data_IF_045031097106
#
_entry.id   IF_045031097106
#
_cell.length_a   1.000
_cell.length_b   1.000
_cell.length_c   1.000
_cell.angle_alpha   90.00
_cell.angle_beta   90.00
_cell.angle_gamma   90.00
#
_symmetry.space_group_name_H-M   'P 1'
#
loop_
_entity.id
_entity.type
_entity.pdbx_description
1 polymer ?
#
# COMPACT_ATOMS: atom_id res chain seq x y z
N UNK A 1 11.03 4.30 -8.92
CA UNK A 1 10.44 5.29 -9.62
C UNK A 1 11.53 6.70 -9.55
N UNK A 2 12.02 6.11 -10.96
CA UNK A 2 13.09 7.12 -11.30
C UNK A 2 14.41 7.32 -10.16
N UNK A 3 14.63 6.23 -9.28
CA UNK A 3 16.21 6.42 -8.72
C UNK A 3 17.16 7.18 -9.14
N UNK A 4 17.97 7.47 -8.87
CA UNK A 4 19.16 8.07 -9.62
C UNK A 4 20.41 7.53 -8.52
N UNK A 5 20.12 7.04 -7.55
CA UNK A 5 20.85 6.00 -6.73
C UNK A 5 21.09 4.16 -7.15
N UNK A 6 21.79 3.52 -6.51
CA UNK A 6 22.24 2.26 -6.75
C UNK A 6 20.72 0.96 -6.82
N UNK A 7 20.19 1.69 -6.51
CA UNK A 7 18.29 0.93 -6.02
C UNK A 7 18.26 -0.01 -6.84
N UNK A 8 18.41 0.09 -8.40
CA UNK A 8 17.76 -0.70 -9.32
C UNK A 8 18.74 -1.59 -9.59
N UNK A 9 20.12 -1.01 -9.42
CA UNK A 9 21.24 -2.39 -9.69
C UNK A 9 21.09 -3.30 -8.44
N UNK A 10 20.55 -2.77 -7.27
CA UNK A 10 20.49 -4.20 -5.95
C UNK A 10 19.49 -4.60 -6.21
N UNK A 11 18.40 -4.22 -6.76
CA UNK A 11 17.37 -5.13 -7.02
C UNK A 11 17.46 -6.13 -8.13
N UNK A 12 18.30 -5.73 -9.72
CA UNK A 12 18.36 -6.68 -10.30
C UNK A 12 19.78 -7.77 -9.72
N UNK A 13 20.30 -7.17 -8.50
CA UNK A 13 21.71 -8.49 -8.11
C UNK A 13 20.31 -9.45 -7.54
N UNK A 14 19.77 -8.64 -6.58
CA UNK A 14 18.58 -9.89 -5.96
C UNK A 14 17.83 -11.03 -6.87
N UNK A 15 17.39 -10.37 -8.20
CA UNK A 15 16.88 -11.19 -8.91
C UNK A 15 17.12 -11.92 -9.96
N UNK A 16 18.83 -11.93 -10.09
CA UNK A 16 19.66 -12.98 -10.39
C UNK A 16 19.93 -14.15 -9.12
N UNK A 17 19.86 -13.58 -7.74
CA UNK A 17 19.51 -14.98 -6.87
C UNK A 17 18.67 -15.20 -6.90
N UNK A 18 17.48 -14.73 -7.01
CA UNK A 18 16.14 -15.39 -6.92
C UNK A 18 15.31 -14.67 -8.04
N UNK A 19 15.01 -15.40 -9.59
CA UNK A 19 14.07 -15.01 -10.34
C UNK A 19 12.65 -14.58 -9.58
N UNK A 20 11.47 -15.05 -8.50
CA UNK A 20 10.83 -14.42 -8.14
C UNK A 20 11.20 -12.83 -7.68
N UNK A 21 11.84 -12.16 -7.57
CA UNK A 21 12.44 -10.72 -7.61
C UNK A 21 12.00 -10.24 -8.54
N UNK A 22 10.79 -9.09 -8.83
CA UNK A 22 11.03 -8.27 -10.05
C UNK A 22 11.18 -6.76 -10.10
N UNK A 23 11.68 -6.40 -11.21
CA UNK A 23 11.75 -4.68 -11.20
C UNK A 23 10.83 -4.30 -11.97
N UNK A 24 10.10 -3.39 -11.71
CA UNK A 24 9.51 -2.73 -12.02
C UNK A 24 10.18 -1.05 -11.95
N UNK A 25 10.71 -0.13 -13.50
CA UNK A 25 12.10 0.67 -13.71
C UNK A 25 11.01 1.73 -14.35
N UNK A 26 11.30 3.43 -13.59
CA UNK A 26 10.51 4.17 -14.89
C UNK A 26 11.17 5.15 -15.24
N UNK A 27 11.36 5.73 -16.36
CA UNK A 27 12.85 6.42 -16.78
C UNK A 27 12.90 7.95 -16.33
N UNK A 28 11.76 8.68 -15.16
CA UNK A 28 11.56 9.11 -14.60
C UNK A 28 10.78 8.95 -13.25
N UNK A 29 11.33 9.74 -12.19
CA UNK A 29 9.96 9.86 -10.92
C UNK A 29 8.24 10.51 -11.79
N UNK A 30 7.81 9.37 -11.70
CA UNK A 30 6.48 9.67 -11.95
C UNK A 30 5.14 9.81 -11.01
N UNK A 31 5.75 9.49 -9.28
CA UNK A 31 5.11 9.14 -8.08
C UNK A 31 4.53 7.39 -7.84
N UNK A 32 4.03 7.29 -6.68
CA UNK A 32 3.78 7.03 -6.16
C UNK A 32 2.37 5.76 -6.38
N UNK A 33 1.73 6.82 -7.04
CA UNK A 33 0.31 6.19 -7.42
C UNK A 33 0.66 5.46 -8.82
N UNK A 34 1.14 6.12 -9.24
CA UNK A 34 1.73 4.95 -10.81
C UNK A 34 2.50 4.11 -10.54
N UNK A 35 3.38 4.15 -9.39
CA UNK A 35 4.01 2.99 -9.21
C UNK A 35 3.69 1.72 -8.63
N UNK A 36 2.39 2.35 -7.62
CA UNK A 36 1.31 0.95 -7.43
C UNK A 36 0.91 0.85 -8.46
N UNK A 37 0.00 1.54 -9.50
CA UNK A 37 -0.56 1.02 -10.45
C UNK A 37 0.12 -0.11 -11.30
N UNK A 38 1.43 0.31 -11.73
CA UNK A 38 2.34 -0.85 -12.53
C UNK A 38 2.78 -1.74 -11.50
N UNK A 39 2.57 -2.23 -10.46
CA UNK A 39 3.24 -3.16 -9.63
C UNK A 39 1.65 -3.92 -9.48
N UNK A 40 0.30 -3.60 -9.46
CA UNK A 40 -0.30 -4.42 -9.77
C UNK A 40 -0.57 -5.03 -11.27
N UNK A 41 -0.31 -3.90 -12.22
CA UNK A 41 -0.75 -4.60 -13.77
C UNK A 41 0.71 -6.00 -13.85
N UNK A 42 1.57 -5.78 -13.19
CA UNK A 42 2.54 -6.97 -12.97
C UNK A 42 2.37 -7.98 -12.07
N UNK A 43 1.61 -8.02 -10.96
CA UNK A 43 1.17 -8.84 -9.93
C UNK A 43 0.24 -10.11 -10.66
N UNK A 44 0.50 -11.48 -10.41
CA UNK A 44 -0.13 -12.13 -11.44
C UNK A 44 -0.25 -13.60 -10.40
N UNK A 45 -0.53 -13.41 -8.86
CA UNK A 45 -1.06 -13.95 -8.06
C UNK A 45 -2.00 -14.50 -7.76
N UNK A 46 -2.89 -15.01 -7.33
CA UNK A 46 -4.31 -15.08 -6.77
C UNK A 46 -4.23 -14.11 -5.74
N UNK A 47 -3.68 -13.59 -4.78
CA UNK A 47 -3.63 -12.35 -3.79
C UNK A 47 -2.50 -12.01 -4.04
N UNK A 48 -2.54 -10.66 -3.79
CA UNK A 48 -1.52 -9.18 -3.91
C UNK A 48 -1.52 -8.56 -2.76
N UNK A 49 -0.51 -8.53 -2.12
CA UNK A 49 -0.32 -8.24 -0.63
C UNK A 49 0.80 -6.28 -1.42
N UNK A 50 0.52 -5.22 -0.72
CA UNK A 50 0.72 -3.96 -1.06
C UNK A 50 1.51 -3.88 0.24
N UNK A 51 3.24 -3.25 0.03
CA UNK A 51 3.56 -3.21 1.32
C UNK A 51 4.68 -2.02 1.16
N UNK A 52 4.79 -0.86 1.86
CA UNK A 52 6.09 -0.52 2.02
C UNK A 52 7.27 -0.80 2.38
N UNK A 53 8.37 -0.44 1.52
CA UNK A 53 9.46 -1.11 2.25
C UNK A 53 10.54 -0.84 3.24
N UNK A 54 10.05 0.20 3.57
CA UNK A 54 10.63 0.71 5.32
C UNK A 54 10.55 0.31 6.16
N UNK A 55 9.99 -1.07 6.22
CA UNK A 55 10.14 -1.93 6.98
C UNK A 55 8.74 -1.65 9.04
N UNK A 56 8.56 -0.06 8.47
CA UNK A 56 7.00 -0.22 9.38
C UNK A 56 6.07 -0.85 9.32
N UNK A 57 5.82 -1.32 8.42
CA UNK A 57 5.14 -2.52 8.20
C UNK A 57 5.24 -4.05 8.55
N UNK A 58 4.69 -4.70 9.57
CA UNK A 58 5.55 -5.96 9.79
C UNK A 58 5.37 -6.90 8.73
N UNK A 59 5.65 -7.81 8.54
CA UNK A 59 5.76 -9.05 7.32
C UNK A 59 5.31 -10.76 8.64
N UNK A 60 5.06 -10.21 9.53
CA UNK A 60 4.62 -11.25 10.03
C UNK A 60 2.99 -10.76 10.56
N UNK A 61 2.17 -9.99 10.22
CA UNK A 61 0.74 -9.92 9.82
C UNK A 61 0.13 -10.72 8.76
N UNK A 62 1.12 -11.15 8.14
CA UNK A 62 0.70 -11.46 6.58
C UNK A 62 -0.25 -12.91 7.26
N UNK A 63 0.02 -14.25 7.84
CA UNK A 63 -0.61 -15.20 8.06
C UNK A 63 -1.72 -14.81 8.69
N UNK A 64 -2.29 -13.85 9.43
CA UNK A 64 -3.10 -13.25 10.15
C UNK A 64 -4.22 -12.96 8.80
N UNK A 65 -3.50 -11.75 8.26
CA UNK A 65 -4.57 -10.56 6.77
C UNK A 65 -4.85 -12.26 6.26
N UNK A 66 -4.38 -13.54 5.79
CA UNK A 66 -4.65 -14.26 5.13
C UNK A 66 -5.41 -15.23 5.65
N UNK A 67 -5.87 -15.63 7.05
CA UNK A 67 -6.94 -16.14 7.63
C UNK A 67 -8.13 -15.14 7.68
N UNK A 68 -8.11 -14.05 7.10
CA UNK A 68 -9.57 -13.24 7.29
C UNK A 68 -9.58 -13.28 5.83
N UNK A 69 -8.83 -13.80 4.57
CA UNK A 69 -9.09 -14.35 3.12
C UNK A 69 -9.52 -15.08 2.77
N UNK A 70 -9.64 -16.23 3.69
CA UNK A 70 -10.13 -17.81 3.70
C UNK A 70 -11.57 -17.63 4.45
N UNK A 71 -11.71 -16.48 5.74
CA UNK A 71 -13.31 -16.46 5.78
C UNK A 71 -14.04 -15.72 5.13
N UNK A 72 -13.52 -15.40 3.58
CA UNK A 72 -14.56 -13.71 2.59
C UNK A 72 -14.46 -13.65 2.80
N UNK A 73 -13.35 -12.55 3.31
CA UNK A 73 -13.32 -10.66 3.15
C UNK A 73 -12.20 -10.78 1.66
N UNK A 74 -12.44 -10.02 0.88
CA UNK A 74 -12.03 -9.87 -0.50
C UNK A 74 -10.62 -8.84 -0.11
N UNK A 75 -10.73 -8.12 0.64
CA UNK A 75 -9.36 -7.14 1.18
C UNK A 75 -9.32 -7.16 2.60
N UNK A 76 -7.82 -6.99 3.39
CA UNK A 76 -7.44 -7.30 4.28
C UNK A 76 -6.40 -6.06 4.49
N UNK A 77 -7.14 -4.94 4.90
CA UNK A 77 -6.12 -3.67 5.54
C UNK A 77 -5.59 -3.09 7.09
N UNK A 78 -4.81 -2.51 6.91
CA UNK A 78 -4.20 -2.34 8.19
C UNK A 78 -4.41 -0.52 8.65
N UNK A 79 -4.49 -0.30 10.10
CA UNK A 79 -5.00 1.22 10.11
C UNK A 79 -3.70 0.92 11.25
N UNK A 80 -3.28 2.33 11.80
CA UNK A 80 -2.41 2.95 12.73
C UNK A 80 -3.40 3.02 14.14
N UNK A 81 -3.73 2.61 14.95
CA UNK A 81 -4.30 2.84 16.66
C UNK A 81 -3.87 4.01 17.01
N UNK A 82 -2.12 4.25 17.30
CA UNK A 82 -1.50 5.29 18.26
C UNK A 82 -0.66 6.01 16.76
N UNK A 83 -1.15 7.82 17.31
CA UNK A 83 -0.26 8.66 17.23
C UNK A 83 0.37 9.47 18.14
N UNK A 84 0.78 8.71 18.95
CA UNK A 84 1.62 8.88 20.10
C UNK A 84 3.10 9.39 18.93
N UNK A 85 3.80 10.94 19.72
CA UNK A 85 4.46 11.81 18.69
C UNK A 85 4.37 12.32 17.65
N UNK A 86 2.54 12.61 17.59
CA UNK A 86 2.62 13.25 16.21
C UNK A 86 1.91 15.39 16.82
N UNK A 87 2.74 15.91 16.53
CA UNK A 87 2.51 17.53 16.61
C UNK A 87 1.29 17.62 16.75
N UNK A 88 0.01 18.40 17.49
CA UNK A 88 -1.06 18.22 18.04
C UNK A 88 -2.06 19.02 16.48
N UNK A 89 -1.27 19.87 16.09
CA UNK A 89 -1.70 20.91 15.00
C UNK A 89 -1.87 19.81 13.59
N UNK A 90 -0.44 19.12 13.38
CA UNK A 90 -1.18 17.80 12.43
C UNK A 90 -1.79 16.78 12.46
N UNK A 91 -2.41 16.62 13.63
CA UNK A 91 -3.20 15.89 13.64
C UNK A 91 -4.52 16.35 13.61
N UNK A 92 -4.73 17.92 14.13
CA UNK A 92 -6.00 18.62 13.67
C UNK A 92 -5.83 18.39 12.25
N UNK A 93 -5.60 18.89 11.80
CA UNK A 93 -5.27 19.11 10.38
C UNK A 93 -5.72 18.18 9.08
N UNK A 94 -4.96 16.53 9.74
CA UNK A 94 -5.26 15.70 8.87
C UNK A 94 -6.74 15.65 9.53
N UNK A 95 -7.31 15.43 10.55
CA UNK A 95 -8.61 14.79 10.57
C UNK A 95 -9.37 15.76 10.16
N UNK A 96 -9.39 17.42 9.93
CA UNK A 96 -9.86 18.20 9.34
C UNK A 96 -10.52 17.40 7.62
N UNK A 97 -9.34 17.60 6.97
CA UNK A 97 -9.12 16.73 6.12
C UNK A 97 -9.77 15.56 5.78
N UNK A 98 -9.80 14.85 6.42
CA UNK A 98 -10.42 13.22 6.61
C UNK A 98 -12.52 13.45 6.38
N UNK A 99 -12.54 14.85 7.06
CA UNK A 99 -13.95 15.06 7.56
C UNK A 99 -14.29 16.19 6.16
N UNK A 100 -13.52 16.87 6.11
CA UNK A 100 -14.05 17.46 4.68
C UNK A 100 -14.19 15.86 3.39
N UNK A 101 -13.01 15.64 2.98
CA UNK A 101 -13.19 14.57 2.24
C UNK A 101 -14.39 13.37 2.23
N UNK A 102 -14.65 13.12 3.60
CA UNK A 102 -16.05 12.23 3.98
C UNK A 102 -16.93 12.83 3.69
N UNK A 103 -17.15 13.90 3.62
CA UNK A 103 -18.16 14.89 3.24
C UNK A 103 -18.56 14.93 2.01
N UNK A 104 -17.23 15.13 0.70
CA UNK A 104 -17.71 15.78 -0.12
C UNK A 104 -17.95 14.05 -1.26
N UNK A 105 -16.73 13.33 -0.73
CA UNK A 105 -16.97 12.13 -1.49
C UNK A 105 -18.17 11.06 -1.09
N UNK A 106 -18.84 10.67 -2.00
CA UNK A 106 -19.59 9.70 -1.54
C UNK A 106 -19.09 7.97 -1.15
N UNK A 107 -17.57 7.90 -0.87
CA UNK A 107 -16.74 6.85 -0.33
C UNK A 107 -16.42 7.30 0.74
N UNK A 108 -16.27 6.53 2.11
CA UNK A 108 -15.53 6.56 3.30
C UNK A 108 -14.30 6.42 2.98
N UNK A 109 -13.36 7.32 3.92
CA UNK A 109 -12.30 7.16 3.67
C UNK A 109 -11.44 6.73 5.20
N UNK A 110 -10.69 5.77 5.13
CA UNK A 110 -10.74 5.35 6.78
C UNK A 110 -9.84 6.19 7.17
N UNK A 111 -10.02 6.86 8.52
CA UNK A 111 -8.51 7.85 8.76
C UNK A 111 -7.59 6.65 9.68
N UNK A 112 -6.48 6.84 9.49
CA UNK A 112 -5.39 6.20 9.85
C UNK A 112 -5.07 4.86 8.64
N UNK A 113 -5.37 4.49 7.91
CA UNK A 113 -5.64 3.67 6.94
C UNK A 113 -3.93 4.04 6.08
N UNK A 114 -3.55 2.73 6.33
CA UNK A 114 -2.28 2.56 5.89
C UNK A 114 -2.38 1.73 4.16
N UNK A 115 -0.75 1.99 3.80
CA UNK A 115 -0.85 1.30 2.59
C UNK A 115 -0.71 -0.11 2.41
N UNK A 116 -0.57 -0.77 3.61
CA UNK A 116 -0.24 -2.20 3.90
C UNK A 116 -1.39 -2.90 3.69
N UNK A 117 -1.70 -4.12 2.27
CA UNK A 117 -3.02 -4.57 2.09
C UNK A 117 -2.87 -5.89 1.58
N UNK A 118 -3.27 -6.61 1.80
CA UNK A 118 -3.78 -7.76 1.41
C UNK A 118 -5.24 -7.87 0.43
N UNK A 119 -5.19 -8.20 -0.91
CA UNK A 119 -5.95 -7.96 -1.49
C UNK A 119 -6.61 -9.34 -2.30
N UNK A 120 -7.55 -9.82 -2.66
CA UNK A 120 -7.68 -10.90 -4.16
C UNK A 120 -7.82 -10.35 -5.44
N UNK A 121 -7.12 -11.43 -5.98
CA UNK A 121 -7.09 -10.73 -7.77
C UNK A 121 -8.46 -10.37 -8.09
N UNK A 122 -9.80 -10.67 -7.70
CA UNK A 122 -10.95 -10.15 -8.07
C UNK A 122 -10.90 -8.38 -7.39
N UNK A 123 -10.19 -8.04 -6.64
CA UNK A 123 -10.04 -6.31 -5.88
C UNK A 123 -9.34 -5.88 -6.98
N UNK A 124 -8.20 -6.31 -7.35
CA UNK A 124 -7.00 -6.06 -7.55
C UNK A 124 -7.24 -5.92 -9.25
N UNK A 125 -8.07 -6.65 -9.92
CA UNK A 125 -8.53 -6.69 -11.53
C UNK A 125 -9.87 -5.34 -11.59
N UNK A 126 -10.50 -5.06 -10.88
CA UNK A 126 -11.30 -3.84 -10.64
C UNK A 126 -10.56 -2.78 -10.37
N UNK A 127 -9.56 -2.63 -9.68
CA UNK A 127 -8.66 -1.17 -9.54
C UNK A 127 -8.15 -0.98 -10.55
N UNK A 128 -7.69 -2.43 -11.38
CA UNK A 128 -7.07 -2.21 -12.63
C UNK A 128 -7.76 -1.44 -13.83
N UNK A 129 -9.22 -1.84 -13.92
CA UNK A 129 -10.41 -1.52 -14.84
C UNK A 129 -10.59 0.19 -14.98
N UNK A 130 -10.08 0.63 -13.71
CA UNK A 130 -10.56 1.97 -13.59
C UNK A 130 -9.14 2.68 -14.08
N UNK A 131 -9.24 3.90 -15.41
CA UNK A 131 -8.85 3.97 -16.12
C UNK A 131 -8.61 5.57 -15.85
N UNK A 132 -8.51 6.06 -14.43
CA UNK A 132 -8.42 7.28 -14.10
C UNK A 132 -6.64 7.97 -14.41
N UNK A 133 -6.21 8.96 -14.88
CA UNK A 133 -5.21 9.60 -14.53
C UNK A 133 -4.42 10.25 -13.48
N UNK A 134 -5.40 10.61 -13.04
CA UNK A 134 -5.56 11.55 -11.41
C UNK A 134 -5.36 10.23 -10.55
N UNK A 135 -4.66 9.47 -10.28
CA UNK A 135 -5.31 8.15 -9.10
C UNK A 135 -5.03 8.74 -8.05
N UNK A 136 -5.89 8.29 -6.56
CA UNK A 136 -5.83 8.47 -5.19
C UNK A 136 -5.89 6.80 -5.13
N UNK A 137 -5.29 6.22 -4.59
CA UNK A 137 -5.12 4.53 -4.73
C UNK A 137 -6.30 4.43 -3.34
N UNK A 138 -6.23 5.24 -1.89
CA UNK A 138 -6.89 5.03 -0.81
C UNK A 138 -8.31 5.45 -1.28
N UNK A 139 -8.71 6.26 -2.01
CA UNK A 139 -10.30 6.72 -2.68
C UNK A 139 -10.63 5.69 -3.00
N UNK A 140 -9.63 4.95 -3.72
CA UNK A 140 -10.54 3.98 -4.90
C UNK A 140 -10.47 2.72 -4.08
N UNK A 141 -9.72 1.85 -3.02
CA UNK A 141 -10.23 1.11 -2.06
C UNK A 141 -11.47 0.84 -1.88
N UNK A 142 -11.71 2.53 -1.60
CA UNK A 142 -13.08 2.34 -0.72
C UNK A 142 -14.41 2.51 -2.21
N UNK A 143 -13.78 3.05 -2.87
CA UNK A 143 -14.82 3.31 -3.82
C UNK A 143 -15.25 1.87 -4.65
N UNK A 144 -14.73 1.34 -5.29
CA UNK A 144 -14.89 -0.31 -5.57
C UNK A 144 -15.44 -1.13 -4.70
N UNK A 145 -15.45 -0.71 -3.19
CA UNK A 145 -16.69 -1.52 -2.47
C UNK A 145 -16.42 -2.68 -2.19
N UNK A 146 -15.41 -3.30 -2.26
CA UNK A 146 -15.19 -4.72 -1.09
C UNK A 146 -15.02 -4.93 -0.09
N UNK A 147 -15.56 -6.33 0.50
CA UNK A 147 -15.80 -6.11 2.00
C UNK A 147 -14.25 -6.19 2.04
N UNK A 148 -13.83 -4.90 3.55
CA UNK A 148 -12.41 -4.86 4.22
C UNK A 148 -12.57 -4.92 5.60
N UNK A 149 -11.49 -6.21 5.46
CA UNK A 149 -11.46 -6.33 7.07
C UNK A 149 -9.72 -5.23 7.76
N UNK A 150 -10.70 -4.71 8.95
CA UNK A 150 -9.52 -3.75 9.28
C UNK A 150 -9.07 -4.34 10.03
N UNK A 151 -7.28 -4.49 10.35
CA UNK A 151 -6.70 -4.69 11.30
C UNK A 151 -5.72 -3.90 11.84
N UNK A 152 -5.71 -3.33 13.57
CA UNK A 152 -5.37 -2.63 14.23
C UNK A 152 -3.46 -3.24 14.72
N UNK A 153 -2.67 -2.15 14.45
CA UNK A 153 -1.41 -2.93 14.87
C UNK A 153 -0.31 -1.64 15.62
N UNK A 154 0.14 -1.66 16.57
CA UNK A 154 1.18 -0.46 16.63
C UNK A 154 2.38 -0.57 15.91
N UNK A 155 2.78 1.27 15.19
CA UNK A 155 3.68 0.75 14.61
C UNK A 155 5.07 0.48 14.99
N UNK A 156 6.11 -0.37 14.81
CA UNK A 156 7.63 -0.58 14.97
C UNK A 156 8.33 0.90 14.66
N UNK A 157 9.46 0.59 15.43
CA UNK A 157 9.90 2.65 15.73
C UNK A 157 10.62 2.49 13.96
N UNK A 158 10.22 3.42 13.35
CA UNK A 158 10.57 4.13 12.41
C UNK A 158 12.22 4.12 12.37
N UNK A 159 12.62 2.74 11.48
CA UNK A 159 14.23 3.27 11.22
C UNK A 159 14.64 4.34 10.62
N UNK A 160 14.40 5.79 10.71
CA UNK A 160 14.28 7.31 9.41
C UNK A 160 15.87 6.80 8.75
N UNK A 161 16.90 6.00 9.50
CA UNK A 161 18.47 6.21 8.81
C UNK A 161 18.49 5.01 7.54
N UNK A 162 17.65 4.26 7.23
CA UNK A 162 17.97 3.18 6.34
C UNK A 162 16.92 3.83 4.80
N UNK A 163 17.35 4.26 4.42
CA UNK A 163 17.50 4.62 2.90
C UNK A 163 16.84 3.46 2.17
N UNK A 164 15.97 2.53 2.51
CA UNK A 164 15.80 1.31 1.47
C UNK A 164 14.64 1.81 0.54
N UNK A 165 14.81 0.91 -0.88
CA UNK A 165 14.38 1.34 -1.70
C UNK A 165 12.69 0.46 -1.67
N UNK A 166 11.19 1.29 -2.42
CA UNK A 166 10.34 0.40 -2.22
C UNK A 166 10.46 -0.63 -3.12
N UNK A 167 10.15 -1.72 -2.40
CA UNK A 167 10.10 -2.92 -2.93
C UNK A 167 8.69 -3.38 -2.89
N UNK A 168 8.21 -4.17 -4.32
CA UNK A 168 7.53 -4.75 -4.31
C UNK A 168 7.13 -6.18 -4.75
N UNK A 169 6.86 -7.10 -3.78
CA UNK A 169 7.20 -8.65 -3.98
C UNK A 169 5.68 -9.03 -5.15
N UNK A 170 5.77 -9.64 -5.61
CA UNK A 170 4.90 -10.02 -6.80
C UNK A 170 4.51 -11.12 -6.03
#
# INVERSE_FOLDING_TARGET
DGSKDNTAAEVRKLHEKDERVHLVSFSRNIGKEAGIYAGFQKAKGDYVVMMDADLQDPPSLLPEMFSYIKQGYDSVATRRVTRKGEPPIRSFFARMFYRIMNKISKTEIVDGARDYRLMTRQVVDSILSMCEYNRFTKGIFGWVGYETKWLEYENAVSYTHLTLPTIFRV
#
